data_IF_004090260246
#
_entry.id   IF_004090260246
#
_cell.length_a   1.000
_cell.length_b   1.000
_cell.length_c   1.000
_cell.angle_alpha   90.00
_cell.angle_beta   90.00
_cell.angle_gamma   90.00
#
_symmetry.space_group_name_H-M   'P 1'
#
loop_
_entity.id
_entity.type
_entity.pdbx_description
1 polymer ?
#
# COMPACT_ATOMS: atom_id res chain seq x y z
N UNK A 1 8.18 -18.15 9.11
CA UNK A 1 7.70 -16.41 9.38
C UNK A 1 7.26 -16.04 8.56
N UNK A 2 5.85 -15.08 8.87
CA UNK A 2 5.09 -15.34 8.11
C UNK A 2 5.30 -14.13 6.72
N UNK A 3 5.27 -14.48 5.57
CA UNK A 3 5.94 -13.62 4.73
C UNK A 3 4.71 -12.53 4.91
N UNK A 4 5.41 -11.00 5.05
CA UNK A 4 4.61 -10.18 4.54
C UNK A 4 5.35 -8.91 3.35
N UNK A 5 3.76 -9.03 2.93
CA UNK A 5 4.12 -7.71 1.50
C UNK A 5 4.95 -6.85 1.56
N UNK A 6 5.15 -6.07 2.72
CA UNK A 6 6.11 -4.98 3.02
C UNK A 6 7.76 -5.48 2.92
N UNK A 7 8.20 -6.85 3.08
CA UNK A 7 9.34 -7.13 3.06
C UNK A 7 9.60 -8.10 1.78
N UNK A 8 8.08 -8.21 1.31
CA UNK A 8 8.83 -8.64 -0.70
C UNK A 8 8.88 -8.04 -1.40
N UNK A 9 8.41 -6.87 -1.49
CA UNK A 9 8.68 -5.43 -1.94
C UNK A 9 9.24 -4.21 -1.81
N UNK A 10 10.18 -3.93 -2.36
CA UNK A 10 10.51 -2.39 -2.15
C UNK A 10 10.09 -1.32 -1.68
N UNK A 11 10.27 -0.86 -0.96
CA UNK A 11 9.56 0.96 -0.43
C UNK A 11 10.08 1.98 -0.88
N UNK A 12 9.30 2.97 -0.94
CA UNK A 12 10.15 4.11 -0.70
C UNK A 12 11.15 4.95 0.41
N UNK A 13 12.27 5.23 0.19
CA UNK A 13 12.97 5.62 1.14
C UNK A 13 12.27 6.45 2.13
N UNK A 14 12.67 6.90 2.77
CA UNK A 14 12.09 7.62 4.18
C UNK A 14 12.22 9.82 3.44
N UNK A 15 13.14 9.91 2.70
CA UNK A 15 13.03 11.71 2.12
C UNK A 15 11.79 11.37 1.47
N UNK A 16 12.26 10.38 0.29
CA UNK A 16 10.60 10.48 -0.97
C UNK A 16 9.08 10.38 -0.14
N UNK A 17 9.39 9.29 0.91
CA UNK A 17 7.61 8.93 1.41
C UNK A 17 6.82 10.73 2.03
N UNK A 18 7.73 12.01 2.17
CA UNK A 18 7.22 13.23 2.27
C UNK A 18 6.85 13.95 1.29
N UNK A 19 7.09 13.55 0.19
CA UNK A 19 6.23 14.33 -1.17
C UNK A 19 5.52 13.86 -1.68
N UNK A 20 5.08 11.66 -1.44
CA UNK A 20 4.13 11.23 -1.88
C UNK A 20 2.51 11.52 -0.73
N UNK A 21 1.69 11.25 -0.98
CA UNK A 21 0.56 11.95 -0.59
C UNK A 21 -0.78 10.66 -1.00
N UNK A 22 -1.58 10.36 0.22
CA UNK A 22 -2.70 9.70 0.36
C UNK A 22 -4.08 9.88 0.80
N UNK A 23 -4.88 10.47 -0.16
CA UNK A 23 -5.86 12.16 0.31
C UNK A 23 -4.87 12.92 1.34
N UNK A 24 -4.25 13.28 0.91
CA UNK A 24 -3.17 14.60 1.57
C UNK A 24 -2.46 14.16 2.81
N UNK A 25 -2.12 12.75 2.74
CA UNK A 25 -1.56 12.24 4.34
C UNK A 25 -0.41 11.46 3.41
N UNK A 26 0.74 12.34 4.06
CA UNK A 26 1.90 11.27 3.92
C UNK A 26 1.85 9.89 4.27
N UNK A 27 2.49 8.83 3.78
CA UNK A 27 2.40 7.70 4.65
C UNK A 27 3.61 7.27 5.28
N UNK A 28 3.56 6.34 6.12
CA UNK A 28 5.02 6.38 7.17
C UNK A 28 5.64 5.16 6.39
N UNK A 29 4.94 4.30 5.75
CA UNK A 29 5.60 3.39 4.18
C UNK A 29 4.73 3.15 3.87
N UNK A 30 5.47 3.01 2.58
CA UNK A 30 4.65 2.58 0.72
C UNK A 30 5.67 1.94 -0.01
N UNK A 31 5.34 0.42 -0.47
CA UNK A 31 5.86 -0.56 -1.46
C UNK A 31 5.79 0.72 -2.77
N UNK A 32 7.03 0.47 -3.97
CA UNK A 32 6.30 0.94 -4.94
C UNK A 32 5.24 0.01 -5.62
N UNK A 33 4.77 0.55 -6.76
CA UNK A 33 3.35 0.25 -7.14
C UNK A 33 4.08 -1.43 -8.03
N UNK A 34 3.53 -1.96 -8.35
CA UNK A 34 3.76 -3.63 -8.69
C UNK A 34 2.25 -3.78 -9.71
N UNK A 35 2.44 -5.41 -10.22
CA UNK A 35 1.46 -6.37 -10.90
C UNK A 35 1.21 -6.80 -9.89
N UNK A 36 -0.39 -6.95 -9.86
CA UNK A 36 -1.20 -8.03 -8.96
C UNK A 36 -0.62 -9.23 -8.41
N UNK A 37 -0.34 -9.66 -10.08
CA UNK A 37 -0.14 -11.16 -10.30
C UNK A 37 1.46 -11.43 -9.04
N UNK A 38 2.52 -10.86 -8.52
CA UNK A 38 3.12 -10.88 -7.81
C UNK A 38 2.34 -10.69 -6.19
N UNK A 39 1.42 -10.39 -6.28
CA UNK A 39 0.85 -10.10 -4.69
C UNK A 39 0.91 -12.36 -4.51
N UNK A 40 1.32 -12.79 -3.30
CA UNK A 40 1.15 -14.01 -3.05
C UNK A 40 0.50 -13.89 -1.47
N UNK A 41 0.72 -12.95 -0.81
CA UNK A 41 -0.41 -13.25 0.36
C UNK A 41 -1.46 -13.08 -0.17
N UNK A 42 -2.19 -14.72 0.82
CA UNK A 42 -3.53 -15.03 0.14
C UNK A 42 -4.59 -13.95 0.53
N UNK A 43 -5.22 -13.58 2.04
CA UNK A 43 -5.91 -12.06 2.21
C UNK A 43 -6.11 -10.88 1.14
N UNK A 44 -4.43 -10.65 1.05
CA UNK A 44 -4.40 -9.51 -0.46
C UNK A 44 -4.82 -10.28 -1.58
N UNK A 45 -4.56 -11.47 -1.78
CA UNK A 45 -4.63 -11.86 -3.43
C UNK A 45 -6.38 -11.86 -3.18
N UNK A 46 -6.92 -12.75 -2.84
CA UNK A 46 -8.39 -12.67 -2.81
C UNK A 46 -9.31 -11.56 -2.73
N UNK A 47 -8.42 -10.21 -2.29
CA UNK A 47 -9.58 -9.08 -2.45
C UNK A 47 -9.19 -8.39 -3.65
N UNK A 48 -7.94 -8.72 -4.79
CA UNK A 48 -7.72 -7.82 -5.92
C UNK A 48 -8.52 -8.39 -7.08
N UNK A 49 -9.10 -6.87 -7.48
CA UNK A 49 -10.21 -7.57 -8.90
C UNK A 49 -9.27 -7.65 -9.74
N UNK A 50 -8.68 -7.18 -10.40
CA UNK A 50 -7.59 -7.78 -11.53
C UNK A 50 -6.41 -8.24 -11.05
N UNK A 51 -6.59 -9.70 -11.14
CA UNK A 51 -5.21 -10.55 -11.03
C UNK A 51 -4.12 -10.36 -11.72
N UNK A 52 -4.08 -10.39 -12.90
CA UNK A 52 -3.42 -10.40 -14.21
C UNK A 52 -2.94 -9.25 -14.55
N UNK A 53 -3.56 -8.24 -14.49
CA UNK A 53 -2.89 -6.49 -14.65
C UNK A 53 -3.08 -5.64 -13.98
N UNK A 54 -3.80 -5.56 -12.81
CA UNK A 54 -4.34 -4.83 -11.99
C UNK A 54 -2.64 -4.13 -11.34
N UNK A 55 -2.66 -2.94 -11.19
CA UNK A 55 -1.36 -2.40 -10.57
C UNK A 55 -1.53 -2.11 -8.92
N UNK A 56 -0.84 -2.59 -8.14
CA UNK A 56 -0.99 -3.03 -6.63
C UNK A 56 -0.07 -1.84 -6.16
N UNK A 57 -0.21 -1.15 -4.83
CA UNK A 57 0.71 -0.78 -3.84
C UNK A 57 0.06 -1.05 -2.24
N UNK A 58 0.83 -1.16 -1.49
CA UNK A 58 0.83 -1.18 -0.15
C UNK A 58 1.15 -0.44 0.59
N UNK A 59 0.44 0.53 2.03
CA UNK A 59 0.76 1.66 2.73
C UNK A 59 0.62 1.00 3.93
N UNK A 60 1.36 0.92 4.90
CA UNK A 60 1.17 0.61 6.25
C UNK A 60 1.38 1.83 7.69
N UNK A 61 0.74 1.39 9.01
CA UNK A 61 0.79 2.77 9.71
C UNK A 61 1.18 1.47 11.14
N UNK A 62 1.35 1.94 12.41
CA UNK A 62 1.34 1.97 13.42
C UNK A 62 0.59 1.32 13.84
N UNK A 63 0.23 0.07 14.44
CA UNK A 63 -1.39 -0.24 14.95
C UNK A 63 -1.60 0.86 16.64
N UNK A 64 -0.69 0.98 17.60
CA UNK A 64 -0.15 1.50 18.32
C UNK A 64 -0.57 2.74 18.34
N UNK A 65 -0.41 3.89 16.85
CA UNK A 65 -1.04 5.06 17.05
C UNK A 65 -1.24 5.48 15.52
N UNK A 66 -2.29 4.55 14.88
CA UNK A 66 -2.63 5.09 13.33
C UNK A 66 -2.35 6.73 12.75
N UNK A 67 -1.81 6.94 11.92
CA UNK A 67 -1.60 7.71 11.37
C UNK A 67 -3.12 8.17 9.82
N UNK A 68 -3.52 6.96 9.83
CA UNK A 68 -4.53 7.11 9.02
C UNK A 68 -5.19 5.58 9.51
N UNK A 69 -6.83 5.17 9.03
CA UNK A 69 -7.80 4.50 9.14
C UNK A 69 -8.05 4.12 7.54
N UNK A 70 -8.02 3.42 6.76
CA UNK A 70 -8.93 3.30 5.35
C UNK A 70 -9.58 2.26 5.53
N UNK A 71 -10.83 1.84 4.75
CA UNK A 71 -11.50 0.96 4.56
C UNK A 71 -11.61 0.23 3.56
N UNK A 72 -11.93 -1.23 3.91
CA UNK A 72 -12.04 -1.99 2.31
C UNK A 72 -12.74 -0.91 1.57
N UNK A 73 -12.58 -1.23 0.15
CA UNK A 73 -14.18 -0.39 -0.87
C UNK A 73 -13.56 1.26 -0.78
N UNK A 74 -12.66 1.41 -0.10
CA UNK A 74 -12.63 3.04 0.16
C UNK A 74 -11.66 3.51 -1.20
N UNK A 75 -12.43 4.50 -1.85
CA UNK A 75 -11.62 5.25 -2.52
C UNK A 75 -10.45 6.47 -2.37
N UNK A 76 -9.14 6.60 -2.67
CA UNK A 76 -8.32 7.71 -2.07
C UNK A 76 -7.57 8.38 -3.72
N UNK A 77 -7.54 10.09 -3.18
CA UNK A 77 -6.49 9.99 -3.99
C UNK A 77 -4.80 10.05 -4.02
N UNK A 78 -4.28 9.53 -4.77
CA UNK A 78 -2.91 9.38 -4.41
C UNK A 78 -1.91 10.20 -5.36
N UNK A 79 -0.96 11.20 -4.79
CA UNK A 79 0.29 12.02 -5.23
C UNK A 79 1.42 11.05 -5.07
N UNK A 80 1.82 11.20 -6.28
CA UNK A 80 3.72 10.15 -6.07
C UNK A 80 4.36 10.77 -7.46
N UNK A 81 5.26 11.49 -7.04
CA UNK A 81 5.73 12.24 -8.03
C UNK A 81 7.08 11.30 -8.53
N UNK A 82 7.04 10.43 -7.92
CA UNK A 82 8.57 8.92 -7.90
C UNK A 82 7.71 8.00 -8.76
N UNK A 83 6.78 8.05 -9.05
CA UNK A 83 6.06 6.83 -9.98
C UNK A 83 6.29 6.98 -11.18
N UNK A 84 7.16 6.38 -12.02
CA UNK A 84 7.52 6.36 -13.26
C UNK A 84 6.13 6.20 -14.09
N UNK A 85 5.31 5.34 -13.30
CA UNK A 85 3.84 4.94 -13.87
C UNK A 85 2.62 5.83 -13.14
N UNK A 86 2.67 6.53 -12.37
CA UNK A 86 1.82 7.77 -12.38
C UNK A 86 2.67 9.23 -12.87
N UNK A 87 2.72 9.52 -13.54
CA UNK A 87 2.68 11.13 -13.61
C UNK A 87 1.38 11.93 -13.71
N UNK A 88 1.17 12.38 -12.17
CA UNK A 88 -0.15 13.07 -11.95
C UNK A 88 -0.55 12.43 -10.58
N UNK A 89 -1.70 13.14 -10.70
CA UNK A 89 -3.14 12.64 -9.52
C UNK A 89 -3.71 11.63 -10.13
N UNK A 90 -3.68 9.97 -9.34
CA UNK A 90 -4.11 8.89 -9.30
C UNK A 90 -5.06 8.66 -8.57
N UNK A 91 -5.94 7.40 -8.58
CA UNK A 91 -7.14 7.15 -7.85
C UNK A 91 -6.93 5.46 -7.65
N UNK A 92 -7.02 5.33 -6.69
CA UNK A 92 -7.09 3.86 -5.86
C UNK A 92 -7.79 3.47 -4.71
N UNK A 93 -8.12 2.09 -4.83
CA UNK A 93 -9.04 1.24 -3.97
C UNK A 93 -8.22 0.76 -3.32
N UNK A 94 -8.54 0.83 -1.91
CA UNK A 94 -8.24 0.18 -0.32
C UNK A 94 -9.75 -1.34 -1.05
N UNK A 95 -8.45 -2.20 -1.19
CA UNK A 95 -9.20 -3.84 -1.67
C UNK A 95 -8.87 -4.46 -0.27
N UNK A 96 -7.80 -4.50 0.83
CA UNK A 96 -7.57 -5.27 1.73
C UNK A 96 -6.80 -4.57 2.82
N UNK A 97 -7.13 -5.12 4.36
CA UNK A 97 -6.16 -4.81 4.98
C UNK A 97 -5.58 -6.23 5.94
N UNK A 98 -4.48 -6.52 6.45
CA UNK A 98 -3.64 -7.03 7.33
C UNK A 98 -3.06 -6.81 8.13
N UNK A 99 -2.96 -7.39 9.33
CA UNK A 99 -2.00 -6.69 10.07
C UNK A 99 -0.66 -7.79 10.03
N UNK A 100 0.54 -6.95 10.40
CA UNK A 100 1.73 -7.76 10.26
C UNK A 100 2.87 -7.27 11.64
N UNK A 101 3.88 -7.66 11.69
CA UNK A 101 4.95 -7.61 13.38
C UNK A 101 6.52 -7.29 12.41
N UNK A 102 6.82 -6.45 12.67
CA UNK A 102 8.46 -6.02 12.57
C UNK A 102 9.24 -5.53 13.81
N UNK A 103 9.74 -6.65 13.93
CA UNK A 103 10.73 -6.12 15.05
C UNK A 103 9.98 -5.80 16.70
N UNK A 104 8.74 -6.98 16.66
CA UNK A 104 8.33 -6.60 18.04
C UNK A 104 6.95 -5.64 18.06
N UNK A 105 7.22 -4.44 17.03
CA UNK A 105 5.96 -3.54 16.51
C UNK A 105 5.12 -4.40 15.59
N UNK A 106 3.95 -3.92 15.69
CA UNK A 106 2.59 -4.24 15.21
C UNK A 106 2.32 -3.31 14.50
N UNK A 107 1.99 -3.49 13.03
CA UNK A 107 1.58 -2.16 12.16
C UNK A 107 -0.03 -3.08 11.28
N UNK A 108 -0.57 -1.95 10.85
CA UNK A 108 -1.60 -2.53 10.17
C UNK A 108 -1.35 -2.25 8.67
N UNK A 109 -1.01 -2.99 7.65
CA UNK A 109 -1.14 -2.70 6.48
C UNK A 109 -2.42 -2.73 5.52
N UNK A 110 -2.08 -2.07 4.78
CA UNK A 110 -3.36 -1.50 2.99
C UNK A 110 -2.75 -1.75 2.04
N UNK A 111 -3.44 -2.59 1.16
CA UNK A 111 -3.03 -3.35 -0.04
C UNK A 111 -4.40 -2.15 -0.89
N UNK A 112 -3.59 -1.44 -1.90
CA UNK A 112 -4.60 -0.49 -2.59
C UNK A 112 -4.52 -0.92 -4.02
N UNK A 113 -5.45 -1.47 -4.73
CA UNK A 113 -5.67 -1.40 -6.32
C UNK A 113 -5.61 -0.36 -6.96
N UNK A 114 -4.85 0.46 -8.30
CA UNK A 114 -5.03 1.14 -8.94
C UNK A 114 -6.32 1.69 -9.66
N UNK A 115 -6.63 2.61 -9.98
CA UNK A 115 -8.35 2.40 -10.70
C UNK A 115 -8.19 2.97 -11.96
#
# INVERSE_FOLDING_TARGET
>A
MAKNIFTEFPTYPVDQLSGIFINGISPESMTYDFEAKRVKHKQYKECIRDHEKGTVFCVATLAKRPKYRFRVGQEVDVVNPYSFNCLGDARAVCVGTAPYYIKGMRFIGYIFEMI
#
